data_IF_510439212855
#
_entry.id   IF_510439212855
#
_cell.length_a   1.000
_cell.length_b   1.000
_cell.length_c   1.000
_cell.angle_alpha   90.00
_cell.angle_beta   90.00
_cell.angle_gamma   90.00
#
_symmetry.space_group_name_H-M   'P 1'
#
loop_
_entity.id
_entity.type
_entity.pdbx_description
1 polymer ?
#
# COMPACT_ATOMS: atom_id res chain seq x y z
N UNK A 1 -16.22 37.26 54.10
CA UNK A 1 -14.77 37.17 53.84
C UNK A 1 -14.77 35.91 53.28
N UNK A 2 -14.68 36.05 51.82
CA UNK A 2 -15.10 34.66 50.76
C UNK A 2 -13.55 34.20 50.57
N UNK A 3 -14.41 32.79 51.05
CA UNK A 3 -12.41 31.57 50.98
C UNK A 3 -13.89 30.41 50.39
N UNK A 4 -13.34 30.32 48.42
CA UNK A 4 -13.41 29.29 48.24
C UNK A 4 -12.76 29.35 46.87
N UNK A 5 -11.89 29.64 46.61
CA UNK A 5 -11.17 29.24 45.25
C UNK A 5 -10.95 27.36 45.29
N UNK A 6 -11.93 26.94 44.57
CA UNK A 6 -11.64 25.56 43.91
C UNK A 6 -10.70 25.53 43.00
N UNK A 7 -9.67 25.43 42.53
CA UNK A 7 -9.19 24.93 41.77
C UNK A 7 -9.34 24.01 41.33
N UNK A 8 -10.27 23.66 40.56
CA UNK A 8 -10.69 22.22 39.54
C UNK A 8 -9.25 22.34 38.50
N UNK A 9 -8.65 21.28 38.79
CA UNK A 9 -7.66 21.00 37.83
C UNK A 9 -8.20 20.27 36.58
N UNK A 10 -8.79 21.20 35.87
CA UNK A 10 -9.23 20.85 34.22
C UNK A 10 -7.44 19.92 33.59
N UNK A 11 -7.37 18.52 34.68
CA UNK A 11 -6.46 17.79 34.08
C UNK A 11 -6.33 17.69 32.23
N UNK A 12 -5.53 18.21 31.96
CA UNK A 12 -4.86 18.05 30.36
C UNK A 12 -5.31 16.18 29.73
N UNK A 13 -6.62 16.27 29.55
CA UNK A 13 -6.98 15.68 28.55
C UNK A 13 -6.53 15.91 27.14
N UNK A 14 -5.19 16.23 27.16
CA UNK A 14 -4.80 15.66 25.89
C UNK A 14 -5.49 14.58 25.13
N UNK A 15 -6.60 14.59 24.41
CA UNK A 15 -6.54 13.41 23.44
C UNK A 15 -5.34 13.85 22.44
N UNK A 16 -4.63 12.33 22.77
CA UNK A 16 -3.65 12.86 21.50
C UNK A 16 -4.54 12.02 20.51
N UNK A 17 -4.60 13.15 19.64
CA UNK A 17 -4.98 12.70 18.33
C UNK A 17 -3.85 11.36 17.91
N UNK A 18 -4.44 10.06 17.75
CA UNK A 18 -3.38 8.96 17.08
C UNK A 18 -3.64 9.64 15.48
N UNK A 19 -3.18 10.60 15.24
CA UNK A 19 -2.43 10.85 13.51
C UNK A 19 -0.98 10.29 13.72
N UNK A 20 -0.44 9.70 12.64
CA UNK A 20 0.68 8.96 12.35
C UNK A 20 1.50 10.88 11.77
N UNK A 21 2.54 10.69 13.14
CA UNK A 21 3.28 11.91 13.16
C UNK A 21 3.90 12.36 11.85
N UNK A 22 3.84 13.60 11.46
CA UNK A 22 4.59 14.38 10.10
C UNK A 22 5.29 13.72 9.15
N UNK A 23 6.28 13.28 10.67
CA UNK A 23 8.30 12.72 10.44
C UNK A 23 7.37 11.36 9.93
N UNK A 24 6.70 10.40 10.02
CA UNK A 24 6.43 8.97 9.37
C UNK A 24 5.86 8.88 8.58
N UNK A 25 4.79 9.88 8.43
CA UNK A 25 3.90 10.56 7.01
C UNK A 25 5.48 10.66 5.78
N UNK A 26 6.15 10.99 5.81
CA UNK A 26 7.38 11.92 4.78
C UNK A 26 7.78 10.53 4.94
N UNK A 27 8.19 9.70 5.53
CA UNK A 27 8.95 8.53 5.91
C UNK A 27 8.63 7.55 4.73
N UNK A 28 6.96 7.81 5.07
CA UNK A 28 6.50 6.52 3.81
C UNK A 28 6.24 7.02 3.02
N UNK A 29 6.10 8.04 2.79
CA UNK A 29 6.09 8.98 1.70
C UNK A 29 7.30 8.28 0.61
N UNK A 30 8.24 8.64 1.06
CA UNK A 30 9.60 8.37 0.37
C UNK A 30 10.17 7.09 0.11
N UNK A 31 9.72 6.04 0.63
CA UNK A 31 10.00 4.54 1.03
C UNK A 31 8.83 4.23 -0.05
N UNK A 32 7.41 4.76 -0.43
CA UNK A 32 6.75 3.94 -1.39
C UNK A 32 7.11 5.06 -2.86
N UNK A 33 7.60 5.85 -2.61
CA UNK A 33 8.04 6.80 -4.02
C UNK A 33 9.52 6.33 -4.30
N UNK A 34 10.42 5.36 -3.60
CA UNK A 34 11.88 4.65 -3.70
C UNK A 34 11.00 3.54 -4.64
N UNK A 35 9.85 3.17 -3.95
CA UNK A 35 9.99 1.23 -4.21
C UNK A 35 9.44 1.41 -6.33
N UNK A 36 8.50 2.93 -6.37
CA UNK A 36 7.83 3.21 -7.28
C UNK A 36 8.54 3.34 -8.78
N UNK A 37 9.70 4.40 -8.33
CA UNK A 37 11.21 4.57 -8.83
C UNK A 37 11.60 3.61 -9.96
N UNK A 38 11.89 2.42 -8.46
CA UNK A 38 12.31 1.08 -8.93
C UNK A 38 11.60 0.39 -9.57
N UNK A 39 10.50 0.48 -9.54
CA UNK A 39 9.49 -0.49 -10.46
C UNK A 39 9.34 0.23 -12.02
N UNK A 40 9.02 1.54 -12.10
CA UNK A 40 9.15 2.14 -13.51
C UNK A 40 10.52 1.67 -13.99
N UNK A 41 11.92 1.79 -13.31
CA UNK A 41 13.57 1.77 -14.09
C UNK A 41 13.31 0.40 -14.32
N UNK A 42 13.01 -0.95 -13.84
CA UNK A 42 12.93 -2.13 -13.96
C UNK A 42 11.84 -2.05 -15.42
N UNK A 43 10.65 -1.60 -14.89
CA UNK A 43 9.99 -1.80 -16.56
C UNK A 43 10.29 -1.12 -17.45
N UNK A 44 10.69 0.39 -17.51
CA UNK A 44 11.15 1.25 -18.74
C UNK A 44 12.82 0.88 -19.65
N UNK A 45 13.04 0.72 -18.82
CA UNK A 45 15.00 0.34 -18.65
C UNK A 45 15.29 -1.20 -18.91
N UNK A 46 14.90 -1.23 -17.88
CA UNK A 46 15.50 -3.20 -17.88
C UNK A 46 14.74 -3.77 -18.67
N UNK A 47 13.63 -3.88 -19.16
CA UNK A 47 12.44 -5.24 -19.73
C UNK A 47 12.76 -4.43 -21.32
N UNK A 48 13.34 -3.07 -21.55
CA UNK A 48 13.16 -2.70 -23.07
C UNK A 48 14.48 -2.97 -23.88
N UNK A 49 15.53 -3.04 -23.01
CA UNK A 49 16.85 -3.40 -23.12
C UNK A 49 17.37 -4.69 -23.22
N UNK A 50 16.88 -5.46 -22.80
CA UNK A 50 16.86 -7.14 -22.92
C UNK A 50 17.46 -7.44 -21.69
N UNK A 51 18.33 -7.01 -21.21
CA UNK A 51 19.13 -7.01 -19.75
C UNK A 51 18.53 -8.45 -18.94
N UNK A 52 17.27 -8.50 -18.91
CA UNK A 52 16.02 -8.79 -17.94
C UNK A 52 15.43 -9.94 -18.95
N UNK A 53 15.46 -11.18 -18.56
CA UNK A 53 14.57 -12.25 -19.76
C UNK A 53 12.71 -11.60 -19.28
N UNK A 54 12.11 -11.38 -20.89
CA UNK A 54 10.75 -10.65 -20.12
C UNK A 54 9.72 -11.43 -19.62
N UNK A 55 9.98 -12.87 -19.49
CA UNK A 55 9.27 -13.52 -18.07
C UNK A 55 9.56 -12.99 -16.89
N UNK A 56 10.70 -13.23 -16.29
CA UNK A 56 11.57 -12.82 -15.13
C UNK A 56 11.04 -11.68 -14.79
N UNK A 57 11.64 -10.51 -16.08
CA UNK A 57 11.12 -9.08 -15.57
C UNK A 57 9.80 -8.86 -15.19
N UNK A 58 8.74 -9.19 -15.77
CA UNK A 58 7.28 -9.08 -15.46
C UNK A 58 7.32 -9.63 -14.36
N UNK A 59 7.70 -11.04 -13.67
CA UNK A 59 7.34 -11.79 -12.57
C UNK A 59 7.82 -10.59 -11.66
N UNK A 60 9.25 -9.96 -11.67
CA UNK A 60 9.70 -9.22 -10.73
C UNK A 60 8.93 -8.27 -10.43
N UNK A 61 8.34 -7.68 -11.35
CA UNK A 61 7.59 -5.94 -11.47
C UNK A 61 6.13 -6.39 -10.46
N UNK A 62 5.40 -7.70 -11.26
CA UNK A 62 4.15 -7.79 -10.37
C UNK A 62 4.31 -7.82 -8.72
N UNK A 63 5.44 -8.72 -8.03
CA UNK A 63 5.59 -8.90 -7.00
C UNK A 63 6.28 -7.32 -6.41
N UNK A 64 6.88 -7.10 -7.18
CA UNK A 64 6.94 -4.94 -6.29
C UNK A 64 5.66 -4.71 -6.24
N UNK A 65 4.83 -4.50 -7.36
CA UNK A 65 3.17 -3.86 -7.62
C UNK A 65 2.50 -4.39 -6.55
N UNK A 66 2.32 -5.81 -5.90
CA UNK A 66 1.76 -6.61 -4.92
C UNK A 66 2.56 -5.65 -3.36
N UNK A 67 3.19 -6.27 -3.29
CA UNK A 67 4.33 -5.41 -2.10
C UNK A 67 4.22 -3.98 -1.78
N UNK A 68 4.03 -3.12 -2.37
CA UNK A 68 3.47 -1.70 -3.16
C UNK A 68 2.25 -1.85 -1.97
N UNK A 69 1.20 -2.59 -3.17
CA UNK A 69 -0.18 -2.28 -2.75
C UNK A 69 -0.11 -2.66 -1.02
N UNK A 70 0.08 -3.96 -0.91
CA UNK A 70 0.45 -3.96 0.84
C UNK A 70 0.47 -2.97 1.84
N UNK A 71 1.65 -2.31 1.37
CA UNK A 71 2.46 -1.15 2.21
C UNK A 71 1.54 -0.23 1.80
N UNK A 72 0.92 0.47 1.14
CA UNK A 72 0.27 1.32 0.88
C UNK A 72 -1.47 1.12 2.09
N UNK A 73 -1.75 -0.43 1.64
CA UNK A 73 -2.86 -0.44 2.50
C UNK A 73 -2.71 -0.42 3.70
N UNK A 74 -1.28 -0.48 4.62
CA UNK A 74 -0.72 -1.05 5.62
C UNK A 74 -0.61 0.62 6.56
N UNK A 75 0.08 1.35 6.02
CA UNK A 75 0.66 2.54 6.04
C UNK A 75 -0.53 4.18 5.62
N UNK A 76 -0.71 4.02 4.71
CA UNK A 76 -2.00 5.38 4.16
C UNK A 76 -3.37 4.66 4.43
N UNK A 77 -4.00 3.93 4.85
CA UNK A 77 -5.24 3.31 4.99
C UNK A 77 -5.30 3.62 6.57
N UNK A 78 -4.21 3.97 7.51
CA UNK A 78 -4.03 3.90 9.16
C UNK A 78 -5.09 2.93 9.75
N UNK A 79 -5.38 1.67 9.29
CA UNK A 79 -6.15 0.65 9.17
C UNK A 79 -6.16 -0.11 10.72
N UNK A 80 -4.83 0.44 11.59
CA UNK A 80 -4.75 -0.06 12.85
C UNK A 80 -5.46 0.01 13.82
N UNK A 81 -6.40 1.28 13.56
CA UNK A 81 -7.71 1.31 14.60
C UNK A 81 -8.92 1.72 13.57
N UNK A 82 -9.33 1.73 12.41
CA UNK A 82 -10.35 2.28 12.09
C UNK A 82 -11.48 0.89 11.71
N UNK A 83 -12.52 1.62 11.68
CA UNK A 83 -13.92 0.52 11.58
C UNK A 83 -13.87 -0.56 10.12
N UNK A 84 -14.15 -1.67 11.14
CA UNK A 84 -14.21 -3.04 10.63
C UNK A 84 -14.19 -3.23 9.03
N UNK A 85 -15.83 -2.28 8.74
CA UNK A 85 -16.10 -2.28 8.00
C UNK A 85 -14.90 -1.91 6.40
N UNK A 86 -14.10 -0.95 6.53
CA UNK A 86 -13.23 -0.54 6.02
C UNK A 86 -11.89 -1.65 5.32
N UNK A 87 -11.31 -1.84 6.51
CA UNK A 87 -10.64 -3.48 6.42
C UNK A 87 -11.13 -4.31 5.48
N UNK A 88 -12.53 -4.66 5.85
CA UNK A 88 -12.94 -6.02 4.72
C UNK A 88 -13.07 -5.12 3.56
N UNK A 89 -13.67 -4.27 3.37
CA UNK A 89 -13.46 -3.80 1.63
C UNK A 89 -12.54 -3.71 0.94
N UNK A 90 -11.00 -3.30 1.36
CA UNK A 90 -9.92 -3.07 1.13
C UNK A 90 -9.36 -4.85 1.32
N UNK A 91 -9.50 -5.57 2.08
CA UNK A 91 -9.30 -6.74 2.00
C UNK A 91 -9.65 -7.45 0.72
N UNK A 92 -11.25 -7.88 0.66
CA UNK A 92 -11.95 -7.77 -0.29
C UNK A 92 -11.39 -7.53 -1.72
N UNK A 93 -11.13 -6.35 -1.94
CA UNK A 93 -10.50 -5.23 -3.05
C UNK A 93 -9.02 -6.04 -3.62
N UNK A 94 -8.18 -6.26 -2.46
CA UNK A 94 -6.98 -7.33 -2.90
C UNK A 94 -7.20 -8.42 -3.04
N UNK A 95 -8.19 -9.33 -2.81
CA UNK A 95 -8.21 -10.73 -2.97
C UNK A 95 -8.55 -10.64 -4.39
N UNK A 96 -9.77 -9.84 -5.00
CA UNK A 96 -9.80 -9.38 -5.90
C UNK A 96 -9.08 -9.40 -6.89
N UNK A 97 -8.39 -8.23 -6.90
CA UNK A 97 -7.27 -8.09 -7.58
C UNK A 97 -5.88 -9.78 -8.02
N UNK A 98 -5.96 -10.79 -6.58
CA UNK A 98 -5.34 -11.57 -7.10
C UNK A 98 -5.85 -12.51 -7.92
N UNK A 99 -7.36 -12.61 -7.84
CA UNK A 99 -8.19 -13.77 -8.78
C UNK A 99 -7.80 -12.59 -10.18
N UNK A 100 -7.89 -11.59 -10.39
CA UNK A 100 -7.94 -10.80 -11.71
C UNK A 100 -6.78 -11.39 -12.37
N UNK A 101 -5.48 -11.09 -11.09
CA UNK A 101 -4.19 -11.56 -12.46
C UNK A 101 -4.33 -13.07 -12.19
N UNK A 102 -4.49 -13.59 -12.15
CA UNK A 102 -4.91 -15.17 -12.15
C UNK A 102 -5.41 -15.72 -13.66
N UNK A 103 -7.00 -14.90 -13.63
CA UNK A 103 -7.91 -15.13 -14.61
C UNK A 103 -7.04 -14.48 -15.93
N UNK A 104 -6.35 -12.96 -15.37
CA UNK A 104 -5.73 -13.31 -17.23
C UNK A 104 -4.78 -13.54 -17.87
N UNK A 105 -3.31 -14.02 -16.31
CA UNK A 105 -2.05 -14.79 -16.57
C UNK A 105 -3.20 -16.32 -17.58
N UNK A 106 -4.35 -16.94 -17.26
CA UNK A 106 -4.91 -18.15 -17.72
C UNK A 106 -5.46 -17.62 -19.07
N UNK A 107 -6.22 -16.71 -19.34
CA UNK A 107 -6.50 -16.27 -20.39
C UNK A 107 -5.51 -16.04 -21.61
N UNK A 108 -4.29 -15.55 -21.15
CA UNK A 108 -3.27 -15.09 -21.85
C UNK A 108 -2.14 -16.52 -22.51
N UNK A 109 -2.39 -17.15 -21.42
CA UNK A 109 -1.81 -18.54 -21.60
C UNK A 109 -2.57 -19.80 -22.73
N UNK A 110 -4.11 -19.66 -22.73
CA UNK A 110 -5.08 -19.49 -23.64
C UNK A 110 -4.69 -19.36 -24.87
N UNK A 111 -4.91 -18.44 -25.31
CA UNK A 111 -4.20 -17.35 -26.06
C UNK A 111 -3.00 -17.40 -26.80
N UNK A 112 -2.45 -17.72 -26.00
CA UNK A 112 -0.70 -17.84 -26.92
C UNK A 112 -0.76 -19.43 -26.83
N UNK A 113 -1.77 -20.80 -26.69
CA UNK A 113 -1.70 -22.10 -27.26
C UNK A 113 -2.58 -22.01 -28.30
N UNK A 114 -3.32 -20.95 -28.39
CA UNK A 114 -4.67 -21.28 -29.94
C UNK A 114 -4.19 -20.08 -31.01
N UNK A 115 -3.31 -19.06 -30.49
CA UNK A 115 -3.68 -18.54 -31.95
C UNK A 115 -2.09 -18.05 -32.10
N UNK A 116 -1.09 -19.18 -32.03
CA UNK A 116 0.08 -19.63 -32.36
C UNK A 116 0.57 -21.23 -33.08
#
# INVERSE_FOLDING_TARGET
MSAEHTHGEHGTEHVEHEGMTKKKIWQVFFYMLGITAIEFFIALYLLPQGILAKGIGNFIYVILTLVKAFYIVAYFMHLKFEKFALKTGIMVSLVFIIYFIVLMLTEGSYQHLHMN
#
